data_IF_237941391617
#
_entry.id   IF_237941391617
#
_cell.length_a   1.000
_cell.length_b   1.000
_cell.length_c   1.000
_cell.angle_alpha   90.00
_cell.angle_beta   90.00
_cell.angle_gamma   90.00
#
_symmetry.space_group_name_H-M   'P 1'
#
loop_
_entity.id
_entity.type
_entity.pdbx_description
1 polymer ?
#
# COMPACT_ATOMS: atom_id res chain seq x y z
N UNK A 1 0.46 -14.59 -11.85
CA UNK A 1 0.68 -15.44 -12.76
C UNK A 1 -0.95 -15.83 -13.14
N UNK A 2 -1.46 -16.54 -11.90
CA UNK A 2 -2.67 -16.92 -11.97
C UNK A 2 -3.62 -16.32 -11.71
N UNK A 3 -3.34 -14.85 -11.01
CA UNK A 3 -4.49 -14.20 -10.95
C UNK A 3 -4.51 -13.55 -12.14
N UNK A 4 -4.34 -13.36 -13.15
CA UNK A 4 -4.68 -12.41 -14.39
C UNK A 4 -6.24 -13.48 -14.90
N UNK A 5 -6.48 -14.20 -14.72
CA UNK A 5 -7.75 -15.06 -14.86
C UNK A 5 -8.66 -15.00 -14.26
N UNK A 6 -8.83 -14.41 -13.00
CA UNK A 6 -10.23 -14.55 -11.84
C UNK A 6 -10.43 -13.00 -12.11
N UNK A 7 -12.14 -13.27 -12.02
CA UNK A 7 -13.27 -12.12 -12.74
C UNK A 7 -12.96 -11.28 -11.55
N UNK A 8 -12.44 -10.99 -10.25
CA UNK A 8 -12.19 -10.47 -9.24
C UNK A 8 -10.49 -9.57 -9.45
N UNK A 9 -10.23 -10.24 -10.13
CA UNK A 9 -8.44 -9.59 -10.66
C UNK A 9 -8.66 -8.35 -11.81
N UNK A 10 -9.60 -8.72 -12.61
CA UNK A 10 -9.81 -8.38 -12.96
C UNK A 10 -10.95 -6.27 -13.08
N UNK A 11 -11.71 -6.81 -12.03
CA UNK A 11 -12.07 -5.43 -11.47
C UNK A 11 -10.63 -4.98 -10.56
N UNK A 12 -9.90 -5.59 -10.01
CA UNK A 12 -8.37 -4.71 -9.45
C UNK A 12 -7.77 -3.95 -10.19
N UNK A 13 -7.67 -4.65 -11.55
CA UNK A 13 -7.12 -4.30 -12.59
C UNK A 13 -7.43 -3.14 -13.18
N UNK A 14 -8.58 -2.97 -13.04
CA UNK A 14 -9.40 -1.96 -13.86
C UNK A 14 -9.43 -0.53 -12.63
N UNK A 15 -9.34 -1.07 -11.48
CA UNK A 15 -9.20 0.32 -10.48
C UNK A 15 -7.25 0.60 -10.29
N UNK A 16 -6.54 -0.29 -10.17
CA UNK A 16 -4.60 -0.05 -10.52
C UNK A 16 -4.30 1.03 -12.10
N UNK A 17 -5.45 0.46 -13.26
CA UNK A 17 -5.43 1.57 -14.90
C UNK A 17 -5.23 3.00 -14.49
N UNK A 18 -5.73 2.78 -13.32
CA UNK A 18 -5.94 5.03 -13.37
C UNK A 18 -4.69 5.85 -13.65
N UNK A 19 -4.19 5.96 -14.74
CA UNK A 19 -2.61 6.68 -14.22
C UNK A 19 -3.29 8.13 -13.79
N UNK A 20 -3.39 8.22 -12.24
CA UNK A 20 -3.72 9.60 -11.59
C UNK A 20 -2.69 10.04 -10.94
N UNK A 21 -2.10 11.44 -10.91
CA UNK A 21 -1.75 12.70 -10.01
C UNK A 21 -1.90 11.90 -8.55
N UNK A 22 -2.84 10.95 -8.25
CA UNK A 22 -3.07 11.30 -6.67
C UNK A 22 -1.70 11.21 -5.72
N UNK A 23 -1.52 11.84 -4.95
CA UNK A 23 -0.49 11.72 -3.65
C UNK A 23 -1.15 11.43 -2.34
N UNK A 24 -0.60 10.40 -2.07
CA UNK A 24 -0.77 9.97 -0.83
C UNK A 24 -0.33 10.92 0.56
N UNK A 25 -1.39 11.08 1.46
CA UNK A 25 -1.00 12.42 1.97
C UNK A 25 -1.37 11.44 3.64
N UNK A 26 -0.50 12.43 4.74
CA UNK A 26 -0.96 11.93 6.29
C UNK A 26 -1.90 12.30 6.75
N UNK A 27 -2.40 11.24 7.36
CA UNK A 27 -3.60 10.64 8.14
C UNK A 27 -4.91 10.05 6.70
N UNK A 28 -4.42 9.53 6.02
CA UNK A 28 -5.25 8.62 5.21
C UNK A 28 -4.68 7.30 5.30
N UNK A 29 -6.07 6.68 5.20
CA UNK A 29 -6.08 4.82 5.48
C UNK A 29 -5.47 4.04 4.36
N UNK A 30 -4.80 3.44 4.49
CA UNK A 30 -4.13 2.31 4.02
C UNK A 30 -4.05 0.77 4.73
N UNK A 31 -4.27 0.18 3.70
CA UNK A 31 -4.18 -1.34 4.09
C UNK A 31 -3.03 -2.04 3.56
N UNK A 32 -2.45 -2.82 4.70
CA UNK A 32 -1.64 -3.79 4.27
C UNK A 32 -2.12 -5.36 4.05
N UNK A 33 -1.86 -6.04 3.00
CA UNK A 33 -2.33 -7.33 2.53
C UNK A 33 -1.30 -8.34 2.98
N UNK A 34 -1.79 -8.73 4.23
CA UNK A 34 -0.74 -10.31 4.14
C UNK A 34 -1.55 -11.26 4.86
N UNK A 35 -0.62 -12.12 5.32
CA UNK A 35 -0.82 -13.39 6.07
C UNK A 35 -0.51 -13.14 7.67
N UNK A 36 -1.12 -12.41 8.33
CA UNK A 36 -0.47 -12.38 9.72
C UNK A 36 -0.73 -13.66 10.72
N UNK A 37 0.31 -13.71 11.21
CA UNK A 37 0.90 -15.23 11.83
C UNK A 37 0.35 -16.94 10.59
N UNK A 38 0.12 -16.93 9.37
CA UNK A 38 -0.13 -17.68 8.42
C UNK A 38 -1.45 -17.43 8.60
N UNK A 39 -2.08 -16.77 8.97
CA UNK A 39 -3.88 -16.85 8.89
C UNK A 39 -3.82 -16.62 7.26
N UNK A 40 -4.98 -17.11 6.75
CA UNK A 40 -6.17 -16.95 5.60
C UNK A 40 -6.96 -17.03 5.48
N UNK A 41 -7.44 -16.49 4.66
CA UNK A 41 -9.20 -16.41 4.39
C UNK A 41 -9.55 -17.62 3.44
N UNK A 42 -9.92 -18.11 3.38
CA UNK A 42 -9.70 -20.02 2.03
C UNK A 42 -11.28 -19.27 1.51
N UNK A 43 -11.51 -19.35 0.28
CA UNK A 43 -12.70 -19.45 -0.77
C UNK A 43 -12.47 -20.37 -1.87
N UNK A 44 -13.49 -21.26 -1.95
CA UNK A 44 -13.29 -22.70 -2.99
C UNK A 44 -11.65 -23.06 -3.10
N UNK A 45 -11.09 -22.96 -2.19
CA UNK A 45 -9.51 -23.81 -1.94
C UNK A 45 -8.53 -22.84 -2.18
N UNK A 46 -8.69 -21.65 -2.59
CA UNK A 46 -7.68 -20.18 -2.72
C UNK A 46 -7.54 -19.37 -1.58
N UNK A 47 -6.11 -19.52 -0.95
CA UNK A 47 -5.77 -18.37 0.31
C UNK A 47 -5.94 -17.20 -0.29
N UNK A 48 -7.04 -16.28 0.16
CA UNK A 48 -6.73 -14.78 0.56
C UNK A 48 -6.22 -13.72 1.58
N UNK A 49 -5.48 -12.88 1.06
CA UNK A 49 -4.88 -12.19 2.50
C UNK A 49 -5.81 -11.90 3.21
N UNK A 50 -5.37 -11.12 4.39
CA UNK A 50 -5.68 -10.33 5.10
C UNK A 50 -5.65 -8.97 4.98
N UNK A 51 -6.78 -8.30 5.45
CA UNK A 51 -6.26 -6.99 5.31
C UNK A 51 -6.32 -6.23 6.55
N UNK A 52 -5.03 -5.58 6.84
CA UNK A 52 -4.65 -4.53 7.95
C UNK A 52 -4.88 -3.62 7.95
N UNK A 53 -5.81 -2.61 8.05
CA UNK A 53 -5.97 -1.30 8.12
C UNK A 53 -4.65 -0.49 8.76
N UNK A 54 -4.47 0.66 8.60
CA UNK A 54 -3.23 1.62 9.04
C UNK A 54 -3.78 2.99 8.37
N UNK A 55 -2.69 3.98 9.35
CA UNK A 55 -3.46 5.29 8.64
C UNK A 55 -1.48 5.87 8.57
N UNK A 56 -1.02 6.48 7.26
CA UNK A 56 -0.26 6.82 7.01
C UNK A 56 0.44 8.07 8.30
N UNK A 57 1.18 8.01 8.63
CA UNK A 57 1.61 8.11 10.29
C UNK A 57 3.30 9.68 9.98
N UNK A 58 3.83 9.33 8.94
CA UNK A 58 4.84 10.59 8.31
C UNK A 58 4.65 11.11 6.95
N UNK A 59 4.89 12.03 6.63
CA UNK A 59 5.25 12.93 5.40
C UNK A 59 5.21 12.01 4.37
N UNK A 60 4.88 11.47 3.28
CA UNK A 60 5.35 10.32 2.72
C UNK A 60 5.83 11.07 1.12
N UNK A 61 5.86 12.12 0.90
CA UNK A 61 6.71 13.08 -0.17
C UNK A 61 8.52 13.44 0.54
N UNK A 62 8.53 13.14 1.86
CA UNK A 62 9.66 13.37 2.55
C UNK A 62 10.17 11.63 2.80
N UNK A 63 11.54 11.26 2.72
CA UNK A 63 12.50 10.31 2.98
C UNK A 63 12.82 10.43 4.47
N UNK A 64 12.33 8.98 5.27
CA UNK A 64 13.27 9.45 6.55
C UNK A 64 14.40 8.99 6.72
N UNK A 65 15.09 9.95 8.01
CA UNK A 65 15.85 9.58 8.32
C UNK A 65 16.09 8.54 9.72
N UNK A 66 16.60 7.38 9.30
CA UNK A 66 17.10 6.50 10.11
C UNK A 66 18.50 6.35 10.47
N UNK A 67 19.22 6.43 11.59
CA UNK A 67 20.80 5.97 12.53
C UNK A 67 21.59 7.30 11.04
N UNK A 68 20.70 8.55 10.85
CA UNK A 68 21.65 9.62 9.66
C UNK A 68 21.51 9.01 8.73
N UNK A 69 21.37 8.29 7.90
CA UNK A 69 20.38 7.84 6.93
C UNK A 69 19.65 8.33 6.07
N UNK A 70 19.18 8.90 5.07
CA UNK A 70 18.02 8.74 4.40
C UNK A 70 17.45 7.61 3.63
N UNK A 71 16.62 7.63 4.19
CA UNK A 71 15.63 6.09 3.43
C UNK A 71 13.97 6.43 2.42
N UNK A 72 13.80 6.35 1.27
CA UNK A 72 12.69 6.07 0.76
C UNK A 72 11.68 5.84 1.27
N UNK A 73 11.36 5.60 2.31
CA UNK A 73 10.20 5.06 3.42
C UNK A 73 9.22 5.85 3.77
N UNK A 74 8.56 6.11 4.56
CA UNK A 74 7.35 6.72 4.96
C UNK A 74 6.66 5.46 6.20
N UNK A 75 6.51 6.43 7.27
CA UNK A 75 5.75 5.31 8.45
C UNK A 75 3.73 5.11 8.18
N UNK A 76 3.69 4.58 8.62
CA UNK A 76 2.04 3.92 9.05
C UNK A 76 1.79 3.42 10.69
N UNK A 77 0.89 3.95 11.06
CA UNK A 77 0.56 3.53 12.41
C UNK A 77 -0.50 2.42 11.87
N UNK A 78 -0.06 1.33 12.50
CA UNK A 78 -1.31 -0.02 12.14
C UNK A 78 -0.67 -1.30 13.07
N UNK A 79 -1.96 -2.00 13.06
CA UNK A 79 -1.51 -3.23 13.96
C UNK A 79 -1.06 -4.37 13.34
N UNK A 80 0.15 -4.04 12.60
CA UNK A 80 0.60 -5.18 11.74
C UNK A 80 1.20 -6.22 12.70
N UNK A 81 1.46 -7.51 11.94
CA UNK A 81 1.93 -8.54 12.89
C UNK A 81 2.98 -9.81 11.97
N UNK A 82 3.36 -10.28 13.08
CA UNK A 82 4.19 -11.33 12.46
C UNK A 82 3.84 -12.05 10.71
N UNK A 83 4.90 -12.23 9.85
CA UNK A 83 4.17 -12.60 8.46
C UNK A 83 3.29 -11.45 7.19
N UNK A 84 3.65 -10.63 7.87
CA UNK A 84 3.06 -9.61 7.20
C UNK A 84 4.42 -8.56 6.30
N UNK A 85 5.49 -9.11 6.80
CA UNK A 85 7.24 -8.02 6.60
C UNK A 85 6.52 -8.08 4.81
N UNK A 86 7.02 -7.46 3.90
CA UNK A 86 6.86 -7.66 2.45
C UNK A 86 5.42 -8.24 1.53
N UNK A 87 4.32 -7.69 2.88
CA UNK A 87 3.06 -7.31 1.98
C UNK A 87 3.12 -6.34 1.62
N UNK A 88 2.28 -6.19 0.22
CA UNK A 88 1.55 -4.66 -0.51
C UNK A 88 1.21 -3.65 0.48
N UNK A 89 1.05 -2.48 0.84
CA UNK A 89 0.57 -1.51 1.45
C UNK A 89 -0.81 -0.76 -0.20
N UNK A 90 -1.36 -0.96 -0.12
CA UNK A 90 -2.41 -0.44 -1.08
C UNK A 90 -3.44 0.96 -0.31
N UNK A 91 -3.44 2.31 -0.74
CA UNK A 91 -4.62 2.82 -1.00
C UNK A 91 -5.61 2.65 -1.52
N UNK A 92 -6.41 2.64 -1.08
CA UNK A 92 -7.98 2.49 -1.44
C UNK A 92 -9.27 3.41 -0.90
N UNK A 93 -9.68 4.10 -1.93
CA UNK A 93 -11.10 4.54 -2.01
C UNK A 93 -12.18 4.20 -2.44
N UNK A 94 -13.48 4.36 -1.63
CA UNK A 94 -14.48 4.09 -2.18
C UNK A 94 -14.91 5.53 -3.35
N UNK A 95 -15.80 4.92 -3.82
CA UNK A 95 -16.86 5.95 -4.47
C UNK A 95 -17.52 7.29 -4.19
N UNK A 96 -17.12 8.70 -4.92
CA UNK A 96 -17.62 9.89 -4.11
C UNK A 96 -16.60 10.01 -2.91
N UNK A 97 -15.64 9.92 -2.77
CA UNK A 97 -14.58 10.37 -1.89
C UNK A 97 -13.98 11.59 -2.63
N UNK A 98 -13.40 12.87 -2.10
CA UNK A 98 -12.69 13.46 -2.56
C UNK A 98 -11.06 13.43 -2.20
N UNK A 99 -10.39 13.37 -3.25
CA UNK A 99 -8.92 13.25 -3.42
C UNK A 99 -8.51 14.65 -3.71
N UNK A 100 -7.23 14.69 -2.84
CA UNK A 100 -6.11 16.03 -3.29
C UNK A 100 -5.46 15.69 -4.60
N UNK A 101 -5.53 16.24 -5.87
CA UNK A 101 -4.66 16.24 -6.96
C UNK A 101 -3.38 16.99 -6.58
N UNK A 102 -2.58 16.01 -7.09
CA UNK A 102 -0.43 16.60 -7.38
C UNK A 102 -0.68 18.47 -7.84
N UNK A 103 -1.75 18.63 -8.19
CA UNK A 103 -1.88 20.30 -8.86
C UNK A 103 -2.71 21.18 -7.88
N UNK A 104 -2.97 20.85 -6.48
CA UNK A 104 -3.82 21.80 -5.86
C UNK A 104 -5.28 21.35 -6.01
N UNK A 105 -5.37 20.84 -6.51
CA UNK A 105 -7.29 20.65 -7.16
C UNK A 105 -8.13 19.46 -6.39
N UNK A 106 -8.72 19.22 -5.99
CA UNK A 106 -9.88 18.63 -5.40
C UNK A 106 -10.52 17.51 -6.64
N UNK A 107 -10.28 16.32 -6.45
CA UNK A 107 -11.59 15.61 -7.58
C UNK A 107 -11.99 14.78 -6.71
N UNK A 108 -13.48 14.66 -7.04
CA UNK A 108 -14.15 13.06 -6.43
C UNK A 108 -14.66 12.07 -7.78
N UNK A 109 -14.05 11.29 -7.19
CA UNK A 109 -13.49 9.71 -8.13
C UNK A 109 -15.10 9.14 -8.13
N UNK A 110 -15.39 8.91 -9.52
CA UNK A 110 -17.29 8.37 -9.87
C UNK A 110 -16.93 6.75 -9.52
N UNK A 111 -15.86 6.46 -9.41
CA UNK A 111 -15.30 4.46 -9.36
C UNK A 111 -14.62 4.53 -7.91
N UNK A 112 -14.34 3.41 -7.46
CA UNK A 112 -13.59 3.06 -6.45
C UNK A 112 -12.05 2.92 -7.50
N UNK A 113 -11.38 3.21 -6.32
CA UNK A 113 -9.81 4.04 -6.75
C UNK A 113 -8.93 2.76 -6.06
N UNK A 114 -7.56 2.39 -6.16
CA UNK A 114 -6.55 1.61 -5.57
C UNK A 114 -5.24 2.18 -5.92
N UNK A 115 -4.38 2.21 -5.19
CA UNK A 115 -3.06 2.36 -6.08
C UNK A 115 -2.41 1.86 -4.76
N UNK A 116 -1.17 1.42 -5.25
CA UNK A 116 -0.07 0.66 -4.37
C UNK A 116 0.67 2.15 -3.99
N UNK A 117 1.17 2.22 -2.48
CA UNK A 117 1.95 2.88 -2.55
C UNK A 117 3.16 2.43 -1.80
N UNK A 118 3.13 1.10 -1.50
CA UNK A 118 4.99 0.33 -1.40
C UNK A 118 4.48 -1.10 -0.53
N UNK A 119 5.91 -0.83 0.07
CA UNK A 119 6.19 -2.06 0.53
C UNK A 119 6.30 -2.48 1.86
N UNK A 120 5.56 -3.04 2.75
CA UNK A 120 5.92 -3.03 4.44
C UNK A 120 6.62 -3.62 4.62
N UNK A 121 7.70 -3.51 5.34
CA UNK A 121 9.13 -3.88 5.79
C UNK A 121 8.69 -4.65 7.14
N UNK A 122 8.45 -3.86 8.12
CA UNK A 122 8.16 -4.05 9.55
C UNK A 122 7.47 -2.66 10.32
N UNK A 123 7.31 -3.57 11.92
CA UNK A 123 7.21 -1.96 12.95
C UNK A 123 8.79 -1.52 13.64
N UNK A 124 9.09 -0.45 13.39
CA UNK A 124 9.80 -0.18 14.19
C UNK A 124 10.90 -0.83 15.42
N UNK A 125 9.53 -0.97 16.18
CA UNK A 125 10.05 -2.10 17.43
C UNK A 125 8.98 -2.61 17.83
N UNK A 126 9.43 -4.26 18.67
CA UNK A 126 8.28 -4.71 19.32
C UNK A 126 6.96 -4.23 20.24
N UNK A 127 6.94 -3.18 20.48
CA UNK A 127 5.37 -2.48 21.03
C UNK A 127 5.44 -1.16 20.35
N UNK A 128 5.46 -0.92 19.41
CA UNK A 128 5.64 0.07 18.57
C UNK A 128 3.96 -0.71 17.46
N UNK A 129 3.10 0.72 17.26
CA UNK A 129 2.29 0.28 16.38
C UNK A 129 3.04 0.93 14.73
N UNK A 130 3.75 1.85 15.20
CA UNK A 130 4.32 2.38 14.03
C UNK A 130 5.14 1.31 13.05
N UNK A 131 5.09 1.43 11.88
CA UNK A 131 5.71 0.53 10.90
C UNK A 131 5.96 1.15 9.29
N UNK A 132 7.32 0.35 9.07
CA UNK A 132 8.24 1.08 7.93
C UNK A 132 7.10 0.66 6.50
N UNK A 133 7.15 1.57 5.65
CA UNK A 133 6.70 0.90 4.20
C UNK A 133 7.71 2.16 3.13
N UNK A 134 8.44 1.22 2.49
CA UNK A 134 9.30 1.16 1.87
C UNK A 134 8.48 1.72 0.28
N UNK A 135 8.36 3.56 -0.50
CA UNK A 135 7.83 3.74 -0.99
C UNK A 135 8.22 2.94 -2.62
N UNK A 136 6.62 3.12 -3.28
CA UNK A 136 6.40 2.27 -4.83
C UNK A 136 7.30 2.26 -5.83
N UNK A 137 7.91 3.62 -5.72
CA UNK A 137 8.85 3.78 -6.87
C UNK A 137 10.28 2.96 -6.65
N UNK A 138 10.84 2.88 -5.35
CA UNK A 138 12.11 2.37 -5.33
C UNK A 138 11.79 0.65 -5.92
N UNK A 139 10.73 0.05 -5.67
CA UNK A 139 10.23 -0.71 -5.59
C UNK A 139 9.97 -1.28 -7.39
N UNK A 140 9.35 -0.26 -7.92
CA UNK A 140 9.22 -0.11 -9.57
C UNK A 140 10.71 0.06 -10.16
N UNK A 141 11.95 0.59 -9.72
CA UNK A 141 12.85 0.78 -10.10
C UNK A 141 14.08 -0.73 -10.07
N UNK A 142 13.53 -1.52 -8.97
CA UNK A 142 14.18 -2.61 -8.67
C UNK A 142 13.37 -3.81 -9.84
N UNK A 143 12.13 -3.70 -9.98
CA UNK A 143 11.74 -4.46 -11.07
C UNK A 143 12.51 -4.00 -12.48
N UNK A 144 12.44 -2.86 -12.72
CA UNK A 144 12.81 -2.58 -13.67
C UNK A 144 14.13 -3.11 -14.41
N UNK A 145 14.89 -3.17 -12.99
CA UNK A 145 16.20 -3.38 -13.50
C UNK A 145 16.82 -4.90 -14.07
N UNK A 146 15.83 -5.73 -13.43
CA UNK A 146 15.84 -6.72 -13.51
C UNK A 146 15.67 -7.61 -15.23
N UNK A 147 14.69 -6.82 -15.97
CA UNK A 147 14.14 -7.22 -16.94
C UNK A 147 15.18 -6.34 -18.15
N UNK A 148 16.48 -5.93 -17.75
CA UNK A 148 17.20 -5.79 -18.47
C UNK A 148 18.25 -6.59 -18.96
#
# INVERSE_FOLDING_TARGET
IILEKHPKYQHYKECFNINTSYNLDVTENVFVLGFPFGYTVKSKNEPHAVWTSGTVASEPSLNLNINNKEVPAFLIDSKTRQGQSGSPVIYYSKQGIDHHIRDGGFGIWGTPFMKEVGIYSGRINEDSDLGYVWKWFVIKDIIDSIKQ
#
